data_IF_315433186215
#
_entry.id   IF_315433186215
#
_cell.length_a   1.000
_cell.length_b   1.000
_cell.length_c   1.000
_cell.angle_alpha   90.00
_cell.angle_beta   90.00
_cell.angle_gamma   90.00
#
_symmetry.space_group_name_H-M   'P 1'
#
loop_
_entity.id
_entity.type
_entity.pdbx_description
1 polymer ?
#
# COMPACT_ATOMS: atom_id res chain seq x y z
N UNK A 1 18.50 45.89 24.67
CA UNK A 1 17.37 46.83 24.57
C UNK A 1 17.36 47.15 22.74
N UNK A 2 15.64 47.34 22.03
CA UNK A 2 14.87 47.55 22.31
C UNK A 2 13.98 46.74 21.54
N UNK A 3 12.76 46.48 21.97
CA UNK A 3 12.14 45.66 21.08
C UNK A 3 11.41 46.78 20.17
N UNK A 4 10.66 46.72 18.62
CA UNK A 4 9.88 47.29 18.09
C UNK A 4 8.35 46.25 18.26
N UNK A 5 7.61 45.94 18.46
CA UNK A 5 5.74 44.61 18.04
C UNK A 5 5.72 46.05 17.26
N UNK A 6 5.37 45.15 16.42
CA UNK A 6 4.09 45.81 14.77
C UNK A 6 3.38 45.29 16.11
N UNK A 7 1.98 46.29 15.89
CA UNK A 7 0.77 46.37 16.58
C UNK A 7 -0.46 45.62 14.99
N UNK A 8 -0.84 44.57 15.35
CA UNK A 8 -2.59 44.27 14.65
C UNK A 8 -3.25 45.16 14.55
N UNK A 9 -3.84 45.20 13.30
CA UNK A 9 -5.24 46.42 13.58
C UNK A 9 -6.07 45.61 13.53
N UNK A 10 -7.50 45.27 14.30
CA UNK A 10 -8.60 45.01 14.69
C UNK A 10 -9.57 45.42 12.78
N UNK A 11 -10.53 44.38 12.76
CA UNK A 11 -11.15 44.78 11.73
C UNK A 11 -12.52 45.24 11.79
N UNK A 12 -13.23 46.07 10.93
CA UNK A 12 -14.58 46.90 11.47
C UNK A 12 -15.89 46.32 11.34
N UNK A 13 -16.41 46.58 12.17
CA UNK A 13 -17.71 45.96 12.41
C UNK A 13 -18.81 46.93 11.25
N UNK A 14 -19.47 45.93 10.48
CA UNK A 14 -20.56 46.40 9.63
C UNK A 14 -21.87 45.18 9.89
N UNK A 15 -22.72 46.11 10.10
CA UNK A 15 -24.69 45.58 10.35
C UNK A 15 -24.90 45.61 8.61
N UNK A 16 -25.65 44.33 8.67
CA UNK A 16 -26.82 44.27 7.60
C UNK A 16 -26.83 43.30 7.58
N UNK A 17 -29.04 42.86 8.12
CA UNK A 17 -29.17 42.27 7.88
C UNK A 17 -29.83 41.37 6.31
N UNK A 18 -29.96 39.74 5.95
CA UNK A 18 -30.96 39.36 5.49
C UNK A 18 -30.87 38.18 6.29
N UNK A 19 -32.45 37.26 6.24
CA UNK A 19 -33.02 36.83 6.44
C UNK A 19 -32.92 35.11 5.90
N UNK A 20 -33.42 33.83 6.04
CA UNK A 20 -33.82 32.71 5.61
C UNK A 20 -32.62 31.96 5.71
N UNK A 21 -32.30 30.85 5.62
CA UNK A 21 -32.95 29.61 6.68
C UNK A 21 -31.93 28.51 7.02
N UNK A 22 -32.04 27.91 8.32
CA UNK A 22 -31.40 27.00 8.91
C UNK A 22 -31.71 25.97 8.40
N UNK A 23 -30.64 24.83 8.48
CA UNK A 23 -30.61 23.46 8.06
C UNK A 23 -30.57 22.70 9.22
N UNK A 24 -32.01 21.53 9.11
CA UNK A 24 -32.65 21.14 10.04
C UNK A 24 -31.32 19.77 10.81
N UNK A 25 -31.88 19.76 12.11
CA UNK A 25 -31.44 18.35 12.57
C UNK A 25 -31.35 17.32 12.26
N UNK A 26 -30.30 16.69 11.51
CA UNK A 26 -30.22 15.29 11.30
C UNK A 26 -29.55 14.17 12.49
N UNK A 27 -31.09 13.58 13.23
CA UNK A 27 -30.46 12.86 14.19
C UNK A 27 -30.28 11.89 13.98
N UNK A 28 -29.09 11.36 14.53
CA UNK A 28 -28.54 10.46 15.01
C UNK A 28 -28.56 9.25 15.98
N UNK A 29 -29.98 8.44 15.21
CA UNK A 29 -30.41 6.90 16.20
C UNK A 29 -31.43 6.50 14.80
N UNK A 30 -30.87 5.57 13.75
CA UNK A 30 -31.57 4.31 13.86
C UNK A 30 -30.59 3.14 12.56
N UNK A 31 -30.03 2.85 13.30
CA UNK A 31 -29.04 1.69 12.88
C UNK A 31 -28.44 0.45 14.48
N UNK A 32 -29.62 0.38 15.33
CA UNK A 32 -29.12 -0.76 15.97
C UNK A 32 -30.27 -1.47 16.49
N UNK A 33 -30.03 -3.11 16.14
CA UNK A 33 -31.21 -4.42 16.06
C UNK A 33 -31.12 -5.12 14.53
N UNK A 34 -29.88 -5.13 13.66
CA UNK A 34 -30.24 -6.70 12.98
C UNK A 34 -29.23 -7.77 13.67
N UNK A 35 -30.53 -8.73 14.05
CA UNK A 35 -29.89 -10.52 14.56
C UNK A 35 -28.65 -11.05 14.14
N UNK A 36 -27.85 -11.19 14.42
CA UNK A 36 -26.45 -12.12 13.79
C UNK A 36 -27.32 -13.69 13.77
N UNK A 37 -26.59 -13.53 12.54
CA UNK A 37 -27.46 -15.29 11.93
C UNK A 37 -26.60 -15.76 12.38
N UNK A 38 -27.02 -17.13 13.50
CA UNK A 38 -26.42 -18.47 13.96
C UNK A 38 -25.49 -19.25 12.80
N UNK A 39 -24.10 -18.91 13.03
CA UNK A 39 -23.57 -19.86 12.10
C UNK A 39 -23.55 -21.50 12.65
N UNK A 40 -24.56 -22.33 12.15
CA UNK A 40 -24.24 -23.96 11.70
C UNK A 40 -23.31 -24.16 11.28
N UNK A 41 -22.62 -25.18 11.62
CA UNK A 41 -21.66 -26.03 11.35
C UNK A 41 -22.44 -27.54 10.25
N UNK A 42 -22.59 -27.24 9.29
CA UNK A 42 -23.14 -28.24 8.31
C UNK A 42 -21.47 -28.74 7.76
N UNK A 43 -21.17 -29.83 8.21
CA UNK A 43 -20.59 -31.16 7.25
C UNK A 43 -20.78 -31.64 5.81
N UNK A 44 -20.43 -31.02 5.24
CA UNK A 44 -20.57 -31.59 3.90
C UNK A 44 -19.75 -32.54 3.18
N UNK A 45 -20.08 -33.97 2.62
CA UNK A 45 -19.18 -35.30 2.55
C UNK A 45 -18.08 -34.78 1.30
N UNK A 46 -16.98 -35.44 1.23
CA UNK A 46 -16.10 -35.56 0.67
C UNK A 46 -16.42 -35.85 -0.80
N UNK A 47 -16.54 -35.21 -1.86
CA UNK A 47 -16.68 -35.42 -2.94
C UNK A 47 -15.74 -36.14 -4.02
N UNK A 48 -16.06 -36.94 -4.52
CA UNK A 48 -15.11 -37.65 -5.64
C UNK A 48 -14.46 -37.37 -6.50
N UNK A 49 -13.29 -37.97 -6.85
CA UNK A 49 -12.46 -37.09 -8.27
C UNK A 49 -13.33 -36.85 -9.35
N UNK A 50 -12.94 -35.76 -9.59
CA UNK A 50 -13.73 -35.68 -11.10
C UNK A 50 -12.22 -35.22 -11.86
N UNK A 51 -12.52 -35.67 -13.32
CA UNK A 51 -11.30 -34.80 -14.34
C UNK A 51 -10.41 -33.63 -14.37
N UNK A 52 -9.36 -34.16 -14.12
CA UNK A 52 -8.60 -32.60 -14.25
C UNK A 52 -9.20 -31.36 -14.90
N UNK A 53 -9.53 -31.66 -16.15
CA UNK A 53 -9.91 -30.87 -17.40
C UNK A 53 -10.87 -30.04 -17.25
N UNK A 54 -12.49 -30.81 -16.05
CA UNK A 54 -13.48 -30.16 -15.87
C UNK A 54 -13.46 -29.09 -14.44
N UNK A 55 -11.74 -29.10 -13.70
CA UNK A 55 -11.58 -28.01 -12.59
C UNK A 55 -11.01 -27.30 -13.35
N UNK A 56 -10.50 -27.48 -14.27
CA UNK A 56 -9.74 -26.44 -15.33
C UNK A 56 -10.20 -25.57 -16.04
N UNK A 57 -11.64 -26.10 -16.74
CA UNK A 57 -12.43 -25.13 -16.94
C UNK A 57 -13.30 -24.23 -16.11
N UNK A 58 -13.73 -24.76 -14.72
CA UNK A 58 -14.44 -24.25 -14.05
C UNK A 58 -13.80 -23.14 -13.45
N UNK A 59 -12.18 -23.38 -12.97
CA UNK A 59 -11.46 -22.16 -12.78
C UNK A 59 -11.48 -20.73 -13.79
N UNK A 60 -11.47 -21.77 -15.19
CA UNK A 60 -11.11 -20.43 -16.17
C UNK A 60 -12.47 -19.29 -16.24
N UNK A 61 -13.72 -20.31 -15.90
CA UNK A 61 -14.78 -19.44 -16.11
C UNK A 61 -15.06 -18.22 -14.66
N UNK A 62 -14.67 -18.49 -13.72
CA UNK A 62 -14.67 -18.19 -12.40
C UNK A 62 -13.60 -16.65 -12.54
N UNK A 63 -12.56 -16.64 -13.44
CA UNK A 63 -11.80 -15.42 -13.38
C UNK A 63 -12.43 -14.54 -14.28
N UNK A 64 -13.34 -14.57 -15.16
CA UNK A 64 -13.77 -13.87 -15.84
C UNK A 64 -14.66 -12.68 -15.19
N UNK A 65 -15.45 -13.34 -13.83
CA UNK A 65 -16.32 -12.54 -12.91
C UNK A 65 -15.98 -11.70 -12.03
N UNK A 66 -14.50 -12.27 -11.55
CA UNK A 66 -13.62 -11.46 -10.30
C UNK A 66 -13.24 -10.23 -11.29
N UNK A 67 -13.75 -8.66 -10.78
CA UNK A 67 -12.60 -7.75 -10.90
C UNK A 67 -11.13 -7.62 -11.28
N UNK A 68 -10.78 -7.26 -12.09
CA UNK A 68 -9.09 -7.12 -12.40
C UNK A 68 -7.99 -7.07 -10.67
N UNK A 69 -8.66 -5.86 -9.84
CA UNK A 69 -8.01 -5.65 -8.94
C UNK A 69 -8.55 -6.36 -7.94
N UNK A 70 -8.99 -7.22 -7.75
CA UNK A 70 -9.74 -7.80 -6.41
C UNK A 70 -8.45 -9.37 -6.76
N UNK A 71 -8.72 -9.37 -8.47
CA UNK A 71 -7.56 -10.97 -8.30
C UNK A 71 -6.06 -10.70 -7.47
N UNK A 72 -5.36 -9.41 -7.99
CA UNK A 72 -4.22 -8.85 -7.08
C UNK A 72 -4.86 -8.42 -5.83
N UNK A 73 -5.28 -7.85 -5.30
CA UNK A 73 -5.97 -7.73 -3.82
C UNK A 73 -5.61 -9.25 -3.25
N UNK A 74 -6.70 -9.91 -3.52
CA UNK A 74 -6.25 -11.72 -3.26
C UNK A 74 -4.99 -12.23 -2.92
N UNK A 75 -4.42 -12.15 -3.78
CA UNK A 75 -2.53 -12.41 -4.07
C UNK A 75 -1.84 -11.75 -3.18
N UNK A 76 -2.38 -9.99 -3.07
CA UNK A 76 -1.89 -9.43 -1.75
C UNK A 76 -2.49 -10.04 -0.27
N UNK A 77 -3.50 -10.76 0.19
CA UNK A 77 -4.28 -10.87 0.93
C UNK A 77 -3.23 -12.25 1.76
N UNK A 78 -3.18 -13.38 0.83
CA UNK A 78 -2.60 -14.68 0.56
C UNK A 78 -0.78 -14.61 1.17
N UNK A 79 -0.34 -12.93 0.45
CA UNK A 79 0.76 -13.22 0.62
C UNK A 79 1.09 -12.40 2.34
N UNK A 80 0.28 -11.88 2.72
CA UNK A 80 0.11 -11.47 3.74
C UNK A 80 0.35 -12.14 5.12
N UNK A 81 -0.96 -13.05 4.84
CA UNK A 81 -1.04 -14.56 5.58
C UNK A 81 -0.02 -15.15 5.77
N UNK A 82 0.73 -15.43 4.63
CA UNK A 82 1.85 -16.06 4.18
C UNK A 82 2.97 -15.65 5.16
N UNK A 83 3.24 -14.63 5.19
CA UNK A 83 4.27 -13.95 6.09
C UNK A 83 4.15 -13.40 7.16
N UNK A 84 2.95 -13.50 8.22
CA UNK A 84 2.77 -13.40 9.27
C UNK A 84 3.02 -14.64 9.94
N UNK A 85 2.88 -15.65 9.10
CA UNK A 85 3.38 -17.19 10.12
C UNK A 85 5.10 -17.51 10.02
N UNK A 86 5.53 -16.38 9.85
CA UNK A 86 7.07 -16.47 10.03
C UNK A 86 7.50 -16.37 10.73
N UNK A 87 8.71 -17.00 11.74
CA UNK A 87 8.70 -16.64 13.12
C UNK A 87 10.01 -15.74 12.62
N UNK A 88 9.36 -14.81 13.42
CA UNK A 88 10.61 -13.17 13.30
C UNK A 88 11.38 -13.10 14.40
N UNK A 89 12.56 -12.38 14.11
CA UNK A 89 14.16 -12.76 15.48
C UNK A 89 13.42 -11.81 16.07
N UNK A 90 14.14 -12.12 17.60
CA UNK A 90 13.70 -11.31 19.05
C UNK A 90 13.83 -10.04 18.81
N UNK A 91 14.69 -8.80 17.95
CA UNK A 91 14.96 -8.06 17.60
C UNK A 91 13.99 -7.29 16.36
N UNK A 92 12.50 -7.88 16.21
CA UNK A 92 11.23 -7.04 15.59
C UNK A 92 10.55 -7.01 16.58
N UNK A 93 10.17 -6.20 17.82
CA UNK A 93 9.12 -5.82 18.70
C UNK A 93 7.88 -5.81 18.02
N UNK A 94 7.81 -5.61 16.55
CA UNK A 94 6.15 -5.08 16.11
C UNK A 94 6.05 -5.29 14.36
N UNK A 95 5.16 -6.00 14.35
CA UNK A 95 5.38 -6.58 12.56
C UNK A 95 3.82 -5.69 12.11
N UNK A 96 3.56 -4.79 11.41
CA UNK A 96 2.31 -3.65 10.65
C UNK A 96 2.01 -4.49 9.53
N UNK A 97 0.80 -4.72 9.51
CA UNK A 97 -0.04 -5.56 8.42
C UNK A 97 -0.85 -3.94 7.68
N UNK A 98 -0.48 -3.07 7.11
CA UNK A 98 -1.42 -1.89 6.63
C UNK A 98 -2.60 -2.59 5.21
N UNK A 99 -2.40 -3.93 4.94
CA UNK A 99 -3.42 -4.72 3.77
C UNK A 99 -4.62 -4.84 5.05
N UNK A 100 -4.44 -5.21 6.13
CA UNK A 100 -5.43 -5.51 6.82
C UNK A 100 -5.99 -4.40 7.62
N UNK A 101 -4.93 -3.81 8.25
CA UNK A 101 -5.72 -2.47 9.14
C UNK A 101 -6.04 -1.53 8.87
N UNK A 102 -5.49 -0.92 7.24
CA UNK A 102 -5.93 0.06 6.20
C UNK A 102 -6.34 -0.51 4.92
N UNK A 103 -7.95 -1.77 5.23
CA UNK A 103 -8.09 -2.04 4.01
C UNK A 103 -8.90 -1.20 3.24
N UNK A 104 -9.40 0.04 3.85
CA UNK A 104 -10.80 0.46 3.33
C UNK A 104 -10.21 1.07 1.94
N UNK A 105 -8.56 2.40 2.76
CA UNK A 105 -8.12 3.18 1.14
C UNK A 105 -7.43 2.09 0.57
N UNK A 106 -6.55 0.80 1.08
CA UNK A 106 -6.26 -0.24 0.48
C UNK A 106 -6.99 -0.32 -1.19
N UNK A 107 -8.08 -0.75 -0.75
CA UNK A 107 -8.76 -1.47 -1.72
C UNK A 107 -9.37 -0.13 -2.41
N UNK A 108 -9.54 0.75 -1.93
CA UNK A 108 -10.26 1.71 -3.35
C UNK A 108 -8.53 2.51 -3.92
N UNK A 109 -7.56 2.51 -3.44
CA UNK A 109 -6.30 2.52 -4.33
C UNK A 109 -6.21 1.29 -5.55
N UNK A 110 -6.81 -0.27 -5.09
CA UNK A 110 -6.66 -0.62 -6.07
C UNK A 110 -7.94 -0.59 -7.16
N UNK A 111 -8.88 -0.78 -6.67
CA UNK A 111 -9.95 -0.58 -7.27
C UNK A 111 -10.08 0.41 -8.40
N UNK A 112 -9.42 1.98 -7.94
CA UNK A 112 -9.81 3.35 -8.27
C UNK A 112 -8.38 3.01 -9.55
N UNK A 113 -7.26 2.66 -9.96
CA UNK A 113 -6.21 2.94 -10.51
C UNK A 113 -5.83 1.08 -11.15
N UNK A 114 -6.23 -0.29 -10.50
CA UNK A 114 -6.32 -1.42 -11.01
C UNK A 114 -6.99 -1.51 -11.90
N UNK A 115 -7.53 -1.40 -12.64
CA UNK A 115 -8.70 -1.79 -13.77
C UNK A 115 -8.36 -2.13 -14.87
N UNK A 116 -7.19 -2.45 -14.49
CA UNK A 116 -6.69 -3.78 -15.71
C UNK A 116 -5.08 -3.59 -15.85
N UNK A 117 -4.59 -4.51 -16.74
CA UNK A 117 -2.99 -4.46 -17.13
C UNK A 117 -2.08 -2.95 -16.90
N UNK A 118 -1.53 -2.99 -16.39
CA UNK A 118 -0.58 -1.55 -16.57
C UNK A 118 1.18 -2.00 -17.04
N UNK A 119 1.04 -0.76 -18.10
CA UNK A 119 2.39 -1.82 -19.41
C UNK A 119 3.68 -1.73 -18.27
N UNK A 120 3.42 -0.58 -17.22
CA UNK A 120 4.87 0.05 -16.18
C UNK A 120 4.04 -0.51 -14.79
N UNK A 121 5.52 -1.18 -14.32
CA UNK A 121 4.89 -1.69 -12.65
C UNK A 121 5.99 -1.24 -12.16
N UNK A 122 6.22 -0.29 -11.11
CA UNK A 122 6.73 0.22 -10.13
C UNK A 122 6.70 -0.64 -8.74
N UNK A 123 8.09 -1.67 -8.50
CA UNK A 123 8.38 -2.49 -7.74
C UNK A 123 8.97 -1.35 -6.24
N UNK A 124 8.12 -1.40 -5.10
CA UNK A 124 8.67 -0.96 -4.05
C UNK A 124 9.31 -2.16 -3.23
N UNK A 125 9.66 -1.47 -1.91
CA UNK A 125 10.36 -3.36 -1.19
C UNK A 125 9.34 -3.07 -0.32
N UNK A 126 9.02 -2.35 0.99
CA UNK A 126 8.12 -2.45 1.86
C UNK A 126 7.44 -0.99 2.28
N UNK A 127 6.26 -1.41 3.15
CA UNK A 127 5.76 -0.18 3.70
C UNK A 127 6.64 0.90 4.76
N UNK A 128 6.62 2.09 4.38
CA UNK A 128 7.18 3.22 5.04
C UNK A 128 6.87 3.65 6.49
N UNK A 129 6.74 3.66 7.93
CA UNK A 129 6.20 3.77 8.94
C UNK A 129 5.05 5.09 9.32
N UNK A 130 5.71 6.05 8.30
CA UNK A 130 4.40 7.44 7.90
C UNK A 130 4.13 7.72 6.67
N UNK A 131 3.77 6.41 5.81
CA UNK A 131 3.25 6.36 4.37
C UNK A 131 2.21 5.18 4.18
N UNK A 132 2.54 4.63 3.79
CA UNK A 132 1.70 3.17 3.33
C UNK A 132 0.94 2.34 5.25
N UNK A 133 2.20 2.72 5.65
CA UNK A 133 1.39 1.97 7.49
C UNK A 133 0.32 2.89 7.95
N UNK A 134 0.37 4.30 6.96
CA UNK A 134 -0.83 5.40 7.55
C UNK A 134 -1.68 5.11 6.71
N UNK A 135 -1.72 4.90 5.30
CA UNK A 135 -2.62 5.26 4.14
C UNK A 135 -2.96 3.98 3.23
N UNK A 136 -2.18 2.86 3.77
CA UNK A 136 -2.15 1.59 2.89
C UNK A 136 -1.87 1.67 1.29
N UNK A 137 -1.32 2.47 1.01
CA UNK A 137 -0.67 3.01 -0.35
C UNK A 137 0.28 2.97 -0.06
N UNK A 138 1.11 2.28 -1.15
CA UNK A 138 2.73 2.21 -1.76
C UNK A 138 3.34 3.66 -1.57
N UNK A 139 4.13 3.98 -1.12
CA UNK A 139 4.84 5.25 -0.73
C UNK A 139 3.61 6.57 -0.35
N UNK A 140 2.96 6.17 0.73
CA UNK A 140 1.67 7.01 0.44
C UNK A 140 1.81 7.66 1.30
N UNK A 141 2.29 9.17 1.05
CA UNK A 141 2.39 10.06 1.67
C UNK A 141 0.84 11.09 1.97
N UNK A 142 0.59 11.17 3.15
CA UNK A 142 -0.63 11.30 3.07
C UNK A 142 -1.40 12.79 2.05
N UNK A 143 -0.94 14.00 1.79
CA UNK A 143 -1.64 14.72 1.03
C UNK A 143 -1.69 14.08 -0.41
N UNK A 144 -0.74 13.07 -0.56
CA UNK A 144 -0.65 12.65 -1.81
C UNK A 144 -1.92 11.80 -2.10
N UNK A 145 -2.11 10.98 -0.86
CA UNK A 145 -3.41 10.04 -1.19
C UNK A 145 -4.57 10.48 -1.53
N UNK A 146 -4.59 11.23 0.28
CA UNK A 146 -6.03 12.33 0.11
C UNK A 146 -6.28 13.11 -0.84
N UNK A 147 -5.15 14.23 -1.44
CA UNK A 147 -5.51 15.48 -2.13
C UNK A 147 -5.43 15.13 -3.62
N UNK A 148 -4.36 14.16 -3.84
CA UNK A 148 -4.22 13.99 -4.86
C UNK A 148 -4.98 12.92 -6.19
N UNK A 149 -4.78 11.93 -5.17
CA UNK A 149 -5.41 10.47 -5.78
C UNK A 149 -7.03 10.51 -5.07
N UNK A 150 -7.15 11.37 -3.96
CA UNK A 150 -9.09 11.43 -3.80
C UNK A 150 -8.72 10.70 -2.48
N UNK A 151 -8.34 9.73 -2.12
CA UNK A 151 -8.85 8.31 -1.86
C UNK A 151 -9.11 8.69 0.00
N UNK A 152 -10.23 8.26 0.54
CA UNK A 152 -10.16 8.09 1.77
C UNK A 152 -10.99 6.75 2.31
N UNK A 153 -11.15 6.43 3.92
CA UNK A 153 -11.03 5.68 4.04
C UNK A 153 -10.71 5.46 6.04
N UNK A 154 -10.87 4.85 6.70
CA UNK A 154 -10.63 4.39 8.19
C UNK A 154 -9.75 3.72 7.84
N UNK A 155 -8.92 3.83 9.35
CA UNK A 155 -7.48 3.12 9.57
C UNK A 155 -7.46 2.87 11.00
N UNK A 156 -7.53 1.23 10.81
CA UNK A 156 -7.91 1.00 12.55
C UNK A 156 -6.31 0.73 12.59
N UNK A 157 -6.20 0.16 13.82
CA UNK A 157 -4.97 0.27 14.92
C UNK A 157 -4.72 -1.17 14.18
N UNK A 158 -2.77 -1.33 14.49
CA UNK A 158 -2.25 -2.58 14.00
C UNK A 158 -2.11 -3.49 15.77
N UNK A 159 -2.78 -4.21 15.63
CA UNK A 159 -2.74 -5.57 16.78
C UNK A 159 -1.67 -4.93 18.41
N UNK A 160 -0.70 -5.16 17.59
CA UNK A 160 0.58 -4.79 18.71
C UNK A 160 1.30 -3.64 18.23
N UNK A 161 0.83 -2.30 18.41
CA UNK A 161 1.23 -0.83 17.86
C UNK A 161 2.20 -0.49 19.14
N UNK A 162 3.52 -0.40 18.62
CA UNK A 162 4.44 0.62 19.32
C UNK A 162 3.81 2.05 19.65
N UNK A 163 3.82 2.55 20.81
CA UNK A 163 4.09 3.73 21.00
C UNK A 163 4.97 5.02 20.10
N UNK A 164 6.02 4.40 20.07
CA UNK A 164 6.81 5.09 18.64
C UNK A 164 6.34 5.01 17.69
N UNK A 165 5.28 4.33 17.30
CA UNK A 165 4.63 4.23 15.72
C UNK A 165 3.29 4.11 15.90
N UNK A 166 2.86 4.92 16.40
CA UNK A 166 0.94 5.21 16.26
C UNK A 166 0.68 5.42 14.92
N UNK A 167 -0.35 4.44 14.47
CA UNK A 167 -0.77 4.84 13.15
C UNK A 167 -2.28 5.56 13.45
N UNK A 168 -2.20 6.91 12.92
CA UNK A 168 -2.72 7.78 12.84
C UNK A 168 -3.84 7.95 11.52
N UNK A 169 -3.82 7.12 10.39
CA UNK A 169 -4.45 7.20 9.48
C UNK A 169 -4.17 8.42 8.72
N UNK A 170 -5.36 9.17 7.79
CA UNK A 170 -5.02 9.89 7.26
C UNK A 170 -5.12 11.62 8.08
N UNK A 171 -4.79 11.30 9.45
CA UNK A 171 -4.46 12.48 10.25
C UNK A 171 -3.12 12.69 10.92
N UNK A 172 -2.46 11.70 10.22
CA UNK A 172 -1.03 11.65 10.70
C UNK A 172 -0.19 12.59 9.80
N UNK A 173 0.17 13.84 10.40
CA UNK A 173 0.99 14.78 10.31
C UNK A 173 2.36 14.68 10.09
N UNK A 174 2.74 13.67 10.43
CA UNK A 174 4.28 13.78 10.15
C UNK A 174 4.67 13.15 8.41
N UNK A 175 5.44 13.66 8.04
CA UNK A 175 5.94 13.68 6.61
C UNK A 175 6.82 12.24 6.49
N UNK A 176 6.13 11.87 5.59
CA UNK A 176 7.25 10.28 4.64
C UNK A 176 7.75 11.22 3.62
N UNK A 177 9.24 11.29 3.57
CA UNK A 177 10.03 11.73 2.55
C UNK A 177 10.00 10.94 1.51
N UNK A 178 10.39 9.55 1.46
CA UNK A 178 10.46 8.64 0.43
C UNK A 178 9.38 9.38 -0.72
N UNK A 179 7.82 9.34 -0.32
CA UNK A 179 6.22 9.30 -0.59
C UNK A 179 6.32 10.52 -1.34
N UNK A 180 7.02 11.55 -0.52
CA UNK A 180 6.43 13.12 -0.48
C UNK A 180 7.57 12.91 -1.83
N UNK A 181 8.64 12.73 -2.28
CA UNK A 181 9.48 12.69 -3.07
C UNK A 181 8.87 12.05 -4.15
N UNK A 182 8.79 10.65 -4.29
CA UNK A 182 7.67 9.51 -5.35
C UNK A 182 6.60 11.11 -5.83
N UNK A 183 5.84 10.63 -5.19
CA UNK A 183 4.65 11.08 -5.40
C UNK A 183 4.72 12.77 -6.05
N UNK A 184 5.01 13.28 -5.95
CA UNK A 184 5.69 14.50 -6.29
C UNK A 184 6.06 14.74 -7.35
N UNK A 185 7.20 13.96 -7.44
CA UNK A 185 7.67 13.73 -9.13
C UNK A 185 6.31 12.93 -10.13
N UNK A 186 5.68 12.63 -9.89
CA UNK A 186 4.55 11.59 -10.52
C UNK A 186 3.72 13.11 -10.59
N UNK A 187 3.28 13.80 -9.67
CA UNK A 187 2.32 14.99 -10.05
C UNK A 187 3.15 15.92 -10.66
N UNK A 188 4.22 16.62 -10.43
CA UNK A 188 5.27 17.31 -11.38
C UNK A 188 4.88 16.80 -13.21
N UNK A 189 5.46 15.44 -12.87
CA UNK A 189 5.70 14.97 -14.56
C UNK A 189 4.27 14.51 -14.87
N UNK A 190 3.15 14.55 -14.37
CA UNK A 190 1.60 13.49 -14.86
C UNK A 190 0.87 14.32 -14.56
N UNK A 191 0.62 15.69 -13.53
CA UNK A 191 -0.77 16.43 -13.30
C UNK A 191 -1.25 15.76 -12.10
N UNK A 192 -2.02 14.40 -13.25
CA UNK A 192 -3.49 14.39 -12.61
C UNK A 192 -2.73 12.85 -12.25
N UNK A 193 -3.33 12.44 -10.94
CA UNK A 193 -2.66 10.75 -10.71
C UNK A 193 -3.71 9.77 -11.55
N UNK A 194 -5.12 10.16 -12.30
CA UNK A 194 -5.47 9.47 -13.34
C UNK A 194 -4.51 9.59 -14.74
N UNK A 195 -3.24 10.34 -14.74
CA UNK A 195 -2.68 10.21 -15.94
C UNK A 195 -1.33 9.28 -15.59
N UNK A 196 -0.84 9.45 -14.57
CA UNK A 196 0.20 8.05 -13.71
C UNK A 196 -0.26 7.37 -14.24
N UNK A 197 -1.97 6.49 -13.27
CA UNK A 197 -2.21 5.23 -13.66
C UNK A 197 -3.51 4.59 -14.90
N UNK A 198 -3.00 5.41 -15.80
CA UNK A 198 -3.25 4.79 -17.25
C UNK A 198 -2.18 4.05 -17.39
N UNK A 199 -1.07 4.28 -17.62
CA UNK A 199 0.13 3.75 -17.66
C UNK A 199 1.00 2.57 -16.58
N UNK A 200 1.05 3.44 -15.50
CA UNK A 200 1.74 3.04 -14.58
C UNK A 200 0.99 2.00 -13.11
N UNK A 201 1.69 1.12 -12.53
CA UNK A 201 0.96 0.98 -11.23
C UNK A 201 2.19 0.77 -10.07
N UNK A 202 2.03 1.40 -9.03
CA UNK A 202 2.60 0.61 -7.95
C UNK A 202 2.42 -0.07 -6.88
N UNK A 203 3.47 -0.97 -6.53
CA UNK A 203 3.43 -2.33 -5.56
C UNK A 203 4.65 -2.58 -4.83
N UNK A 204 4.45 -2.93 -4.08
CA UNK A 204 5.37 -3.43 -3.18
C UNK A 204 5.42 -4.93 -2.72
N UNK A 205 6.97 -5.22 -2.93
CA UNK A 205 6.84 -6.50 -2.81
C UNK A 205 6.56 -7.62 -1.44
N UNK A 206 7.20 -6.66 -0.76
CA UNK A 206 6.64 -6.90 0.77
C UNK A 206 5.38 -6.08 1.78
N UNK A 207 4.48 -6.36 1.55
CA UNK A 207 2.94 -5.37 2.48
C UNK A 207 3.88 -5.42 4.01
N UNK A 208 4.51 -5.76 4.42
CA UNK A 208 4.41 -6.29 6.00
C UNK A 208 6.01 -5.16 6.37
N UNK A 209 5.48 -4.33 7.61
CA UNK A 209 6.49 -3.57 8.18
C UNK A 209 7.23 -3.80 9.44
N UNK A 210 8.48 -3.52 9.56
CA UNK A 210 8.99 -4.83 11.37
C UNK A 210 9.69 -3.89 11.65
N UNK A 211 8.99 -3.43 12.86
CA UNK A 211 10.05 -2.47 13.83
C UNK A 211 10.68 -3.36 15.31
N UNK A 212 12.24 -2.55 15.26
CA UNK A 212 12.65 -2.47 16.81
C UNK A 212 11.79 -1.85 17.83
N UNK A 213 11.71 -2.09 19.03
CA UNK A 213 11.56 -2.04 19.96
C UNK A 213 11.61 -0.21 20.51
N UNK A 214 12.30 0.30 19.66
CA UNK A 214 12.74 1.96 19.57
C UNK A 214 12.06 2.45 18.60
N UNK A 215 11.27 2.05 18.13
CA UNK A 215 10.36 2.02 16.60
C UNK A 215 11.21 2.17 15.11
N UNK A 216 12.44 1.88 15.62
CA UNK A 216 13.59 1.87 14.31
C UNK A 216 12.97 1.16 13.32
N UNK A 217 12.96 1.46 11.98
CA UNK A 217 12.16 0.61 11.06
C UNK A 217 13.60 -0.55 10.42
N UNK A 218 13.35 -1.56 10.51
CA UNK A 218 13.92 -3.23 10.24
C UNK A 218 13.25 -2.88 8.47
N UNK A 219 14.19 -3.32 7.47
CA UNK A 219 13.96 -3.37 6.03
C UNK A 219 14.11 -5.20 6.38
N UNK A 220 13.31 -5.58 5.18
CA UNK A 220 13.57 -7.14 4.42
C UNK A 220 14.61 -7.32 4.24
N UNK A 221 15.53 -6.68 4.10
CA UNK A 221 16.91 -6.59 3.82
C UNK A 221 18.45 -6.77 4.99
N UNK A 222 17.45 -6.22 6.31
CA UNK A 222 18.16 -6.00 7.46
C UNK A 222 17.92 -7.12 8.50
N UNK A 223 16.66 -7.64 7.97
CA UNK A 223 16.23 -9.21 8.96
C UNK A 223 17.72 -9.99 9.02
N UNK A 224 17.52 -10.91 10.18
CA UNK A 224 18.93 -12.38 10.26
C UNK A 224 18.09 -12.98 10.55
N UNK A 225 19.14 -14.03 9.79
CA UNK A 225 18.79 -15.69 10.08
C UNK A 225 17.74 -16.11 9.23
N UNK A 226 17.40 -16.93 9.70
CA UNK A 226 16.19 -17.94 9.09
C UNK A 226 15.41 -17.06 8.32
N UNK A 227 14.65 -16.23 9.59
CA UNK A 227 13.26 -15.03 8.94
C UNK A 227 13.54 -14.44 7.62
N UNK A 228 14.88 -13.65 7.87
CA UNK A 228 15.46 -13.28 6.11
C UNK A 228 14.86 -14.33 4.94
N UNK A 229 15.89 -15.57 4.68
CA UNK A 229 15.25 -15.97 3.85
C UNK A 229 13.92 -16.46 3.88
N UNK A 230 13.09 -16.50 4.43
CA UNK A 230 11.83 -17.45 4.26
C UNK A 230 10.91 -16.18 3.85
N UNK A 231 10.93 -14.79 4.70
CA UNK A 231 10.54 -13.62 4.05
C UNK A 231 10.71 -13.27 2.46
N UNK A 232 12.10 -13.64 2.21
CA UNK A 232 12.44 -13.50 0.54
C UNK A 232 11.88 -14.27 -0.42
N UNK A 233 11.91 -15.58 0.13
CA UNK A 233 11.83 -16.42 -0.66
C UNK A 233 9.39 -16.37 -0.88
N UNK A 234 9.06 -16.42 0.02
CA UNK A 234 7.69 -16.00 0.21
C UNK A 234 7.12 -14.98 -0.60
N UNK A 235 7.85 -13.48 -0.74
CA UNK A 235 7.24 -12.60 -1.14
C UNK A 235 7.82 -12.88 -3.02
N UNK A 236 8.87 -13.44 -3.31
CA UNK A 236 9.32 -13.94 -4.69
C UNK A 236 8.46 -14.36 -5.21
N UNK A 237 8.39 -15.83 -4.51
CA UNK A 237 7.38 -16.59 -4.89
C UNK A 237 5.62 -15.81 -5.29
N UNK A 238 5.32 -15.19 -4.56
CA UNK A 238 3.94 -14.38 -4.19
C UNK A 238 4.12 -13.39 -5.44
N UNK A 239 5.39 -12.43 -5.59
CA UNK A 239 5.31 -11.79 -6.69
C UNK A 239 5.20 -12.02 -7.98
N UNK A 240 6.22 -13.28 -8.51
CA UNK A 240 6.17 -14.41 -9.82
C UNK A 240 4.70 -14.38 -9.68
N UNK A 241 3.68 -14.75 -8.76
CA UNK A 241 2.19 -14.73 -9.00
C UNK A 241 1.29 -13.67 -9.36
N UNK A 242 1.71 -12.90 -8.88
CA UNK A 242 1.27 -11.56 -9.07
C UNK A 242 1.71 -11.21 -10.49
N UNK A 243 2.64 -11.15 -11.21
CA UNK A 243 3.46 -10.44 -12.25
C UNK A 243 2.40 -11.14 -13.29
N UNK A 244 2.07 -12.92 -13.17
CA UNK A 244 1.26 -13.43 -13.91
C UNK A 244 -0.25 -12.32 -14.36
N UNK A 245 -0.85 -11.79 -13.28
CA UNK A 245 -1.69 -11.01 -13.46
C UNK A 245 -1.82 -9.69 -14.02
N UNK A 246 -0.77 -9.62 -13.22
CA UNK A 246 -0.18 -7.23 -13.90
C UNK A 246 0.28 -7.05 -15.07
N UNK A 247 0.85 -8.73 -15.71
CA UNK A 247 1.49 -8.46 -17.20
C UNK A 247 1.99 -7.30 -17.50
N UNK A 248 2.78 -6.62 -16.70
CA UNK A 248 3.31 -5.63 -17.21
C UNK A 248 4.50 -6.12 -18.44
N UNK A 249 5.03 -4.93 -19.03
CA UNK A 249 5.26 -5.04 -20.01
C UNK A 249 7.38 -4.56 -19.38
N UNK A 250 7.10 -3.50 -18.72
CA UNK A 250 8.54 -2.82 -17.43
C UNK A 250 8.24 -2.86 -16.33
N UNK A 251 9.24 -3.92 -15.79
CA UNK A 251 9.14 -3.32 -14.54
C UNK A 251 10.23 -2.61 -14.06
N UNK A 252 10.13 -1.51 -13.06
CA UNK A 252 11.24 -0.52 -12.65
C UNK A 252 11.30 -0.91 -11.06
N UNK A 253 12.44 -1.16 -10.92
CA UNK A 253 12.66 -1.75 -9.62
C UNK A 253 13.21 -0.13 -8.57
N UNK A 254 12.61 0.19 -7.67
CA UNK A 254 12.76 0.91 -6.76
C UNK A 254 13.95 0.85 -5.67
N UNK A 255 15.08 1.04 -5.99
CA UNK A 255 16.08 0.56 -5.68
C UNK A 255 16.59 -1.33 -5.58
N UNK A 256 18.45 -1.24 -5.24
CA UNK A 256 19.21 -2.27 -5.34
C UNK A 256 18.28 -3.62 -5.10
N UNK A 257 17.53 -3.46 -3.72
CA UNK A 257 17.29 -4.69 -3.20
C UNK A 257 16.48 -5.29 -4.24
N UNK A 258 14.84 -4.67 -4.19
CA UNK A 258 13.85 -4.97 -5.30
C UNK A 258 14.63 -5.66 -7.02
N UNK A 259 15.94 -4.82 -7.05
CA UNK A 259 16.31 -4.99 -8.29
C UNK A 259 16.75 -6.46 -8.44
N UNK A 260 17.68 -7.13 -7.42
CA UNK A 260 18.12 -8.63 -7.30
C UNK A 260 17.02 -9.04 -7.13
N UNK A 261 15.87 -9.43 -6.58
CA UNK A 261 14.63 -9.89 -6.37
C UNK A 261 14.37 -10.35 -8.06
N UNK A 262 13.61 -8.99 -8.28
CA UNK A 262 13.66 -8.94 -10.05
C UNK A 262 14.41 -10.08 -10.70
N UNK A 263 15.70 -9.68 -10.40
CA UNK A 263 16.86 -10.78 -11.23
C UNK A 263 17.09 -11.89 -10.28
N UNK A 264 16.65 -12.22 -9.51
CA UNK A 264 16.52 -13.30 -8.92
C UNK A 264 15.66 -14.33 -9.66
N UNK A 265 14.48 -13.69 -10.17
CA UNK A 265 13.05 -14.81 -10.55
C UNK A 265 13.83 -15.03 -12.11
N UNK A 266 13.89 -13.68 -12.62
CA UNK A 266 14.61 -13.75 -14.17
C UNK A 266 15.32 -15.18 -14.28
N UNK A 267 16.51 -14.89 -13.34
CA UNK A 267 17.58 -16.34 -13.16
C UNK A 267 16.94 -17.48 -13.08
N UNK A 268 15.87 -18.04 -12.51
CA UNK A 268 14.88 -18.81 -12.44
C UNK A 268 14.13 -18.84 -13.47
N UNK A 269 13.75 -18.34 -14.48
CA UNK A 269 12.89 -18.74 -15.28
C UNK A 269 11.52 -18.47 -15.26
N UNK A 270 11.12 -17.90 -13.53
CA UNK A 270 9.89 -17.22 -13.30
C UNK A 270 9.53 -16.33 -13.67
N UNK A 271 9.77 -15.66 -14.68
CA UNK A 271 9.57 -14.41 -15.14
C UNK A 271 9.86 -14.65 -16.70
N UNK A 272 8.96 -13.82 -17.31
CA UNK A 272 9.25 -13.92 -18.78
C UNK A 272 10.35 -13.09 -19.42
N UNK A 273 11.05 -13.57 -19.96
CA UNK A 273 12.44 -12.58 -20.22
C UNK A 273 11.89 -11.75 -21.83
N UNK A 274 11.01 -11.71 -22.32
CA UNK A 274 10.29 -10.13 -22.85
C UNK A 274 10.07 -8.98 -21.73
N UNK A 275 10.05 -9.56 -20.27
CA UNK A 275 9.60 -8.15 -19.71
C UNK A 275 11.23 -7.02 -19.79
N UNK A 276 11.01 -6.09 -19.60
CA UNK A 276 11.85 -5.16 -19.77
C UNK A 276 12.21 -4.73 -18.36
N UNK A 277 13.36 -5.11 -18.11
CA UNK A 277 13.49 -4.20 -16.13
C UNK A 277 14.76 -3.15 -16.08
N UNK A 278 14.23 -2.12 -15.23
CA UNK A 278 15.09 -0.69 -15.21
C UNK A 278 15.21 -1.32 -13.12
N UNK A 279 15.97 -0.79 -13.27
CA UNK A 279 16.55 -0.08 -11.62
C UNK A 279 16.62 1.29 -11.44
N UNK A 280 15.65 1.82 -10.72
CA UNK A 280 15.75 3.58 -10.53
C UNK A 280 15.93 3.56 -8.76
N UNK A 281 17.09 4.94 -8.28
CA UNK A 281 17.36 5.28 -6.91
C UNK A 281 16.22 4.79 -5.72
N UNK A 282 16.34 4.60 -4.88
CA UNK A 282 14.75 4.62 -3.68
C UNK A 282 15.14 6.32 -3.55
N UNK A 283 13.41 6.56 -3.29
CA UNK A 283 13.56 7.97 -2.76
C UNK A 283 14.63 8.55 -1.09
N UNK A 284 14.02 6.88 -0.52
CA UNK A 284 14.82 7.87 0.93
C UNK A 284 15.81 8.94 0.99
N UNK A 285 15.79 9.62 2.00
CA UNK A 285 16.95 10.73 2.14
C UNK A 285 18.22 9.36 2.76
N UNK A 286 17.66 8.44 3.28
CA UNK A 286 18.99 7.70 4.25
C UNK A 286 19.53 6.60 2.96
N UNK A 287 19.40 6.80 1.73
CA UNK A 287 20.03 6.40 0.42
C UNK A 287 21.53 7.37 0.37
N UNK A 288 22.59 6.46 0.49
CA UNK A 288 23.39 7.10 0.49
C UNK A 288 23.90 8.22 -1.00
N UNK A 289 24.53 9.34 -0.64
CA UNK A 289 24.32 10.40 -2.13
C UNK A 289 22.80 10.74 -2.92
N UNK A 290 22.12 10.63 -1.69
CA UNK A 290 20.97 10.88 -3.00
C UNK A 290 20.00 12.43 -2.10
N UNK A 291 21.23 13.17 -2.74
CA UNK A 291 20.32 14.31 -2.40
C UNK A 291 19.65 15.26 -4.11
N UNK A 292 19.97 14.46 -4.76
CA UNK A 292 19.09 14.95 -5.93
C UNK A 292 18.42 14.16 -6.79
N UNK A 293 17.59 13.29 -5.92
CA UNK A 293 16.73 11.93 -6.30
C UNK A 293 15.53 12.47 -7.55
N UNK A 294 15.26 13.49 -7.29
CA UNK A 294 14.51 14.00 -8.76
C UNK A 294 14.93 13.92 -10.08
N UNK A 295 16.07 14.56 -10.09
CA UNK A 295 17.14 14.31 -11.05
C UNK A 295 17.33 12.99 -11.72
N UNK A 296 18.19 12.44 -10.68
CA UNK A 296 18.23 11.03 -11.11
C UNK A 296 17.00 10.24 -11.37
N UNK A 297 15.76 10.96 -11.00
CA UNK A 297 14.79 9.49 -11.44
C UNK A 297 13.70 9.82 -12.33
N UNK A 298 13.83 11.24 -13.27
CA UNK A 298 13.45 11.78 -14.23
C UNK A 298 14.18 11.22 -15.14
#
# INVERSE_FOLDING_TARGET
MLRKKLKLDDPPTCTTSHVCTGPEEFAFSQFVNTPKAKLQLATEPIIGLQPEAKVNESLAKNLGETPYWQQVYRIELELSAALRKVALPSEVAACYDPIDYAVEIHRAYMERFLDGPKPVLFIGMNPGPWGMCQTGVPFGYVPAVRDWMGLRGTVLKPASELPARPVEGLACTREEQSGKRWWGLYQELCGSSDAFFRSCFVYNLCPLAFFHSSGRNITPSELKGKAKGEIQTIAEQYLAIALTVLKPRVIVSVGRYTEDRVKSLLKQNKLDHSIVTHCMPHPSPRSLNNTNWNEKAK
#
